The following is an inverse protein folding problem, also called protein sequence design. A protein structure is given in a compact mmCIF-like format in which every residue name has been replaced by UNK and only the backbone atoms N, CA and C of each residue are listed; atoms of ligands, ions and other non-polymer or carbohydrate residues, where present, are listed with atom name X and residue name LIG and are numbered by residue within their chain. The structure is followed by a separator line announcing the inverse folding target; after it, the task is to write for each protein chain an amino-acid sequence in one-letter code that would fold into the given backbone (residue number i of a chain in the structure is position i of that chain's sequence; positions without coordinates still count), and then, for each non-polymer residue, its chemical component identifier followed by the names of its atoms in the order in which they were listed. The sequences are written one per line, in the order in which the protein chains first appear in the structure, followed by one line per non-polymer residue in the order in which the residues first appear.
data_IF_938109175926
#
_entry.id   IF_938109175926
#
_cell.length_a   1.000
_cell.length_b   1.000
_cell.length_c   1.000
_cell.angle_alpha   90.00
_cell.angle_beta   90.00
_cell.angle_gamma   90.00
#
_symmetry.space_group_name_H-M   'P 1'
#
loop_
_entity.id
_entity.type
_entity.pdbx_description
1 polymer ?
#
# COMPACT_ATOMS: atom_id res chain seq x y z
N UNK A 1 -9.84 -2.92 -6.07
CA UNK A 1 -8.44 -3.11 -5.27
C UNK A 1 -7.58 -2.72 -5.94
N UNK A 2 -6.93 -1.53 -5.81
CA UNK A 2 -5.55 -1.17 -6.43
C UNK A 2 -4.44 -2.53 -6.26
N UNK A 3 -3.73 -2.71 -7.32
CA UNK A 3 -2.78 -3.77 -6.97
C UNK A 3 -1.56 -3.51 -7.80
N UNK A 4 -0.74 -4.08 -7.71
CA UNK A 4 1.33 -3.64 -8.15
C UNK A 4 0.86 -3.85 -9.77
N UNK A 5 -0.25 -4.52 -10.02
CA UNK A 5 -0.74 -4.84 -11.57
C UNK A 5 -1.36 -3.55 -12.09
N UNK A 6 -1.81 -2.84 -11.13
CA UNK A 6 -2.76 -1.64 -11.63
C UNK A 6 -1.49 -0.22 -12.11
N UNK A 7 0.01 -0.30 -10.82
CA UNK A 7 0.80 0.52 -11.55
C UNK A 7 1.50 -0.12 -12.66
N UNK A 8 1.83 -0.99 -12.89
CA UNK A 8 2.12 -1.77 -13.72
C UNK A 8 2.16 -1.40 -15.45
N UNK A 9 0.41 -1.22 -14.77
CA UNK A 9 -0.32 -1.13 -16.71
C UNK A 9 -0.06 0.83 -16.51
N UNK A 10 -0.04 1.53 -15.60
CA UNK A 10 0.05 2.46 -15.80
C UNK A 10 1.59 3.16 -16.50
N UNK A 11 2.50 2.77 -15.58
CA UNK A 11 3.74 2.40 -15.96
C UNK A 11 3.99 2.13 -17.31
N UNK A 12 3.37 1.75 -18.21
CA UNK A 12 3.46 0.81 -19.48
C UNK A 12 2.86 1.76 -20.49
N UNK A 13 2.06 2.83 -20.08
CA UNK A 13 1.64 3.93 -20.88
C UNK A 13 2.72 4.79 -21.29
N UNK A 14 3.31 5.15 -22.14
CA UNK A 14 4.40 5.40 -22.93
C UNK A 14 4.06 6.88 -23.23
N UNK A 15 4.77 7.95 -23.46
CA UNK A 15 4.26 9.13 -23.80
C UNK A 15 3.65 9.26 -25.31
N UNK A 16 1.89 9.35 -25.27
CA UNK A 16 1.22 9.29 -26.52
C UNK A 16 1.60 10.47 -27.48
N UNK A 17 2.67 11.71 -26.87
CA UNK A 17 2.75 13.00 -27.94
C UNK A 17 1.36 14.00 -27.42
N UNK A 18 0.44 13.80 -25.85
CA UNK A 18 -0.30 14.19 -25.38
C UNK A 18 -0.59 14.13 -23.94
N UNK A 19 -0.39 15.44 -23.21
CA UNK A 19 0.09 15.59 -21.94
C UNK A 19 -1.14 15.04 -21.22
N UNK A 20 -0.76 13.98 -19.48
CA UNK A 20 -1.34 13.75 -19.09
C UNK A 20 -1.28 14.46 -17.90
N UNK A 21 -3.09 14.72 -17.21
CA UNK A 21 -3.37 15.46 -16.07
C UNK A 21 -3.00 13.91 -15.31
N UNK A 22 -2.38 14.16 -14.15
CA UNK A 22 -2.69 13.03 -13.41
C UNK A 22 -3.33 14.24 -12.02
N UNK A 23 -4.40 13.64 -11.30
CA UNK A 23 -5.16 14.14 -10.03
C UNK A 23 -5.01 13.81 -9.32
N UNK A 24 -4.88 13.72 -8.20
CA UNK A 24 -4.98 13.04 -6.44
C UNK A 24 -5.77 13.90 -5.84
N UNK A 25 -6.60 13.46 -5.23
CA UNK A 25 -7.65 14.20 -4.38
C UNK A 25 -7.89 13.67 -2.92
N UNK A 26 -7.63 14.73 -1.73
CA UNK A 26 -8.22 13.94 -0.22
C UNK A 26 -9.67 14.28 -0.74
N UNK A 27 -10.24 13.57 -0.63
CA UNK A 27 -11.78 13.20 -0.36
C UNK A 27 -12.56 13.27 1.01
N UNK A 28 -11.19 13.01 2.23
CA UNK A 28 -12.00 13.34 3.15
C UNK A 28 -12.88 14.22 3.93
N UNK A 29 -13.94 13.88 4.53
CA UNK A 29 -15.03 14.91 4.81
C UNK A 29 -14.12 16.03 5.86
N UNK A 30 -15.11 17.33 5.73
CA UNK A 30 -14.29 18.49 7.19
C UNK A 30 -15.11 18.66 7.94
N UNK A 31 -14.94 19.10 9.49
CA UNK A 31 -15.67 18.78 10.16
C UNK A 31 -17.01 19.66 9.91
N UNK A 32 -17.52 19.61 9.13
CA UNK A 32 -18.98 20.05 8.42
C UNK A 32 -19.29 19.17 7.97
N UNK A 33 -19.01 17.96 7.75
CA UNK A 33 -19.74 16.76 7.09
C UNK A 33 -19.35 17.38 5.43
N UNK A 34 -18.50 18.30 4.61
CA UNK A 34 -18.46 18.36 3.67
C UNK A 34 -17.17 18.40 2.42
N UNK A 35 -17.39 18.20 1.91
CA UNK A 35 -16.13 17.94 0.60
C UNK A 35 -15.61 19.04 -0.17
N UNK A 36 -15.69 20.37 -0.23
CA UNK A 36 -15.89 21.48 -0.68
C UNK A 36 -14.32 21.56 -1.14
N UNK A 37 -13.10 20.94 -0.46
CA UNK A 37 -11.64 21.14 -0.20
C UNK A 37 -11.65 20.92 -1.68
N UNK A 38 -12.10 19.93 -2.42
CA UNK A 38 -11.91 18.93 -3.83
C UNK A 38 -12.23 19.98 -5.25
N UNK A 39 -13.38 20.55 -4.73
CA UNK A 39 -13.94 21.39 -5.76
C UNK A 39 -13.23 22.94 -5.84
N UNK A 40 -12.69 23.36 -4.50
CA UNK A 40 -12.18 24.80 -4.86
C UNK A 40 -10.60 24.28 -5.26
N UNK A 41 -9.81 23.53 -4.78
CA UNK A 41 -8.36 22.84 -5.39
C UNK A 41 -8.94 22.64 -6.80
N UNK A 42 -9.57 21.90 -7.36
CA UNK A 42 -9.87 21.97 -8.77
C UNK A 42 -9.89 22.78 -9.48
N UNK A 43 -10.68 24.25 -9.09
CA UNK A 43 -11.04 25.32 -9.73
C UNK A 43 -9.19 26.21 -9.88
N UNK A 44 -8.76 26.00 -8.74
CA UNK A 44 -7.55 26.51 -8.70
C UNK A 44 -6.39 26.04 -9.91
N UNK A 45 -6.76 24.56 -9.06
CA UNK A 45 -5.92 24.10 -10.29
C UNK A 45 -5.63 24.70 -11.86
N UNK A 46 -7.26 24.18 -12.56
CA UNK A 46 -7.25 24.66 -13.74
C UNK A 46 -6.95 25.90 -14.00
N UNK A 47 -7.25 27.18 -13.26
CA UNK A 47 -7.21 27.99 -13.81
C UNK A 47 -5.38 28.81 -14.17
N UNK A 48 -4.74 27.84 -12.69
CA UNK A 48 -3.30 27.69 -12.43
C UNK A 48 -2.79 27.49 -14.00
N UNK A 49 -2.99 25.79 -14.92
CA UNK A 49 -2.41 25.11 -15.93
C UNK A 49 -3.33 26.16 -17.44
N UNK A 50 -4.16 26.45 -17.17
CA UNK A 50 -4.85 27.69 -18.33
C UNK A 50 -4.21 28.56 -18.57
N UNK A 51 -3.43 29.33 -18.03
CA UNK A 51 -2.79 30.64 -17.51
C UNK A 51 -1.44 29.85 -17.70
N UNK A 52 -0.42 28.72 -17.90
CA UNK A 52 0.59 28.01 -17.92
C UNK A 52 0.71 28.11 -19.21
N UNK A 53 -0.37 27.55 -20.22
CA UNK A 53 -0.33 27.29 -21.65
C UNK A 53 -1.45 27.37 -22.16
N UNK A 54 -1.92 29.29 -22.97
CA UNK A 54 -3.02 29.41 -23.33
C UNK A 54 -3.44 28.65 -24.67
N UNK A 55 -2.58 28.03 -25.02
CA UNK A 55 -2.64 27.22 -26.81
C UNK A 55 -3.23 25.66 -26.02
N UNK A 56 -2.91 25.33 -25.09
CA UNK A 56 -4.18 23.86 -24.58
C UNK A 56 -4.81 24.68 -23.71
N UNK A 57 -5.21 25.60 -22.94
CA UNK A 57 -6.16 26.14 -22.65
C UNK A 57 -7.80 25.36 -22.48
N UNK A 58 -8.06 25.36 -23.82
CA UNK A 58 -9.49 24.33 -24.07
C UNK A 58 -10.00 23.15 -23.95
N UNK A 59 -8.65 22.48 -23.74
CA UNK A 59 -8.40 20.97 -23.65
C UNK A 59 -8.13 20.37 -22.65
N UNK A 60 -7.48 21.63 -21.68
CA UNK A 60 -7.19 21.64 -20.00
C UNK A 60 -8.81 21.96 -19.52
N UNK A 61 -9.15 22.71 -20.00
CA UNK A 61 -10.69 22.98 -19.53
C UNK A 61 -11.48 21.20 -19.51
N UNK A 62 -11.69 20.99 -20.88
CA UNK A 62 -12.23 19.76 -21.20
C UNK A 62 -11.93 18.80 -20.33
N UNK A 63 -10.76 18.37 -20.11
CA UNK A 63 -10.11 17.51 -19.05
C UNK A 63 -10.51 17.54 -17.70
N UNK A 64 -11.04 18.90 -17.08
CA UNK A 64 -11.33 18.95 -15.63
C UNK A 64 -12.96 18.70 -15.45
N UNK A 65 -13.77 19.04 -17.16
CA UNK A 65 -14.69 18.65 -16.79
C UNK A 65 -14.77 17.32 -17.03
N UNK A 66 -14.53 16.54 -17.64
CA UNK A 66 -14.91 15.00 -17.52
C UNK A 66 -14.01 14.58 -16.11
N UNK A 67 -13.47 15.27 -15.30
CA UNK A 67 -13.05 15.10 -13.77
C UNK A 67 -14.25 15.41 -12.96
N UNK A 68 -14.71 16.39 -13.49
CA UNK A 68 -15.86 16.89 -12.65
C UNK A 68 -16.89 16.09 -12.72
N UNK A 69 -17.16 15.76 -13.73
CA UNK A 69 -18.57 14.73 -14.53
C UNK A 69 -18.40 13.13 -13.83
N UNK A 70 -16.87 13.11 -13.79
CA UNK A 70 -16.83 11.23 -13.07
C UNK A 70 -17.23 11.54 -11.52
N UNK A 71 -16.35 12.64 -10.73
CA UNK A 71 -16.60 12.79 -9.28
C UNK A 71 -18.37 12.95 -9.06
N UNK A 72 -18.73 13.65 -10.13
CA UNK A 72 -20.77 13.62 -9.69
C UNK A 72 -21.48 12.17 -9.87
N UNK A 73 -20.66 11.47 -10.65
CA UNK A 73 -21.72 10.14 -11.47
C UNK A 73 -21.18 9.03 -10.57
N UNK A 74 -19.45 8.93 -10.54
CA UNK A 74 -18.86 7.60 -10.44
C UNK A 74 -17.78 7.68 -9.19
N UNK A 75 -18.08 8.31 -8.25
CA UNK A 75 -17.38 8.26 -7.27
C UNK A 75 -18.23 8.06 -6.38
N UNK A 76 -17.51 7.20 -5.12
CA UNK A 76 -18.75 6.18 -4.38
C UNK A 76 -18.19 6.91 -2.70
N UNK A 77 -18.74 7.39 -2.27
CA UNK A 77 -18.78 8.34 -0.65
C UNK A 77 -18.03 7.45 0.04
N UNK A 78 -17.82 6.08 0.16
CA UNK A 78 -17.21 5.54 0.92
C UNK A 78 -15.68 5.54 1.30
N UNK A 79 -15.03 6.25 -0.34
CA UNK A 79 -13.84 6.58 -0.57
C UNK A 79 -13.29 7.82 0.28
N UNK A 80 -12.37 7.92 0.71
CA UNK A 80 -11.84 8.98 1.01
C UNK A 80 -10.09 9.89 0.27
N UNK A 81 -10.13 9.16 -0.77
CA UNK A 81 -8.88 9.28 -1.63
C UNK A 81 -9.56 8.72 -3.08
N UNK A 82 -9.17 9.91 -4.05
CA UNK A 82 -9.46 9.71 -5.56
C UNK A 82 -8.00 9.78 -6.41
N UNK A 83 -7.68 8.65 -7.22
CA UNK A 83 -6.59 9.59 -8.22
C UNK A 83 -7.47 9.03 -9.66
N UNK A 84 -6.91 10.27 -10.61
CA UNK A 84 -7.37 10.10 -11.48
C UNK A 84 -6.58 10.56 -12.81
N UNK A 85 -6.24 10.37 -13.51
CA UNK A 85 -5.42 9.79 -15.10
C UNK A 85 -6.56 10.42 -16.12
N UNK A 86 -6.15 11.35 -16.85
CA UNK A 86 -6.31 12.27 -18.30
C UNK A 86 -6.03 12.96 -19.33
N UNK A 87 -6.11 12.14 -20.31
CA UNK A 87 -5.26 12.47 -21.44
C UNK A 87 -5.55 13.81 -22.23
N UNK A 88 -4.76 15.12 -21.93
CA UNK A 88 -5.49 16.55 -22.50
C UNK A 88 -5.27 16.26 -24.04
N UNK A 89 -6.82 16.57 -24.41
CA UNK A 89 -7.22 16.49 -25.64
C UNK A 89 -7.03 15.29 -26.47
N UNK A 90 -7.81 13.65 -25.52
CA UNK A 90 -7.48 13.28 -25.95
C UNK A 90 -8.55 12.06 -25.15
N UNK A 91 -9.08 11.08 -25.28
CA UNK A 91 -10.40 9.81 -24.57
C UNK A 91 -9.98 9.26 -23.66
N UNK A 92 -8.50 8.94 -23.13
CA UNK A 92 -8.19 8.04 -21.89
C UNK A 92 -8.34 8.94 -21.33
N UNK A 93 -8.89 8.10 -20.01
CA UNK A 93 -9.50 8.57 -18.52
C UNK A 93 -9.58 7.50 -17.79
N UNK A 94 -8.81 7.00 -16.76
CA UNK A 94 -8.91 6.19 -15.61
C UNK A 94 -8.89 6.82 -14.12
N UNK A 95 -9.30 6.63 -13.45
CA UNK A 95 -10.09 7.28 -12.52
C UNK A 95 -9.69 5.82 -11.16
N UNK A 96 -9.13 5.42 -10.26
CA UNK A 96 -8.84 5.18 -9.06
C UNK A 96 -9.25 5.70 -7.92
N UNK A 97 -10.09 4.42 -6.74
CA UNK A 97 -10.56 5.06 -5.43
C UNK A 97 -9.73 4.35 -4.28
N UNK A 98 -9.87 5.06 -3.19
CA UNK A 98 -9.56 4.38 -2.07
C UNK A 98 -10.19 4.63 -0.98
N UNK A 99 -10.22 3.94 0.20
CA UNK A 99 -10.88 4.05 1.37
C UNK A 99 -10.00 5.07 2.62
N UNK A 100 -8.52 5.00 1.92
CA UNK A 100 -7.90 6.14 2.78
C UNK A 100 -7.59 7.39 1.54
N UNK A 101 -7.37 8.24 2.28
CA UNK A 101 -6.52 9.98 2.10
C UNK A 101 -5.28 9.45 0.97
N UNK A 102 -5.59 10.71 0.04
CA UNK A 102 -4.18 10.93 -0.21
C UNK A 102 -3.99 12.52 -1.11
N UNK A 103 -2.53 12.91 -0.42
CA UNK A 103 -2.54 14.49 -0.60
C UNK A 103 -2.73 15.28 -2.22
N UNK A 104 -3.53 15.76 -2.04
CA UNK A 104 -4.67 16.51 -3.10
C UNK A 104 -3.07 17.43 -3.83
N UNK A 105 -3.02 16.74 -5.18
CA UNK A 105 -1.98 17.27 -5.85
C UNK A 105 -2.79 17.11 -7.41
N UNK A 106 -2.28 18.16 -8.68
CA UNK A 106 -2.57 17.97 -9.69
C UNK A 106 -1.12 18.36 -10.57
N UNK A 107 -0.94 17.54 -11.83
CA UNK A 107 0.00 17.76 -12.44
C UNK A 107 -0.09 17.61 -13.84
N UNK A 108 0.64 17.84 -14.69
CA UNK A 108 0.77 17.63 -16.19
C UNK A 108 1.94 17.60 -16.85
N UNK A 109 1.92 16.24 -17.18
CA UNK A 109 2.88 16.12 -17.63
C UNK A 109 3.40 15.02 -18.66
N UNK A 110 3.79 14.71 -19.53
CA UNK A 110 3.85 13.39 -20.72
C UNK A 110 3.38 12.37 -20.17
N UNK A 111 3.40 12.01 -19.28
CA UNK A 111 3.21 10.24 -18.43
C UNK A 111 2.11 10.81 -17.48
N UNK A 112 1.55 9.70 -17.28
CA UNK A 112 1.09 9.53 -15.83
C UNK A 112 1.94 9.37 -14.37
N UNK A 113 1.34 10.64 -13.30
CA UNK A 113 2.69 10.29 -12.81
C UNK A 113 2.08 9.20 -11.33
N UNK A 114 3.36 8.30 -10.99
CA UNK A 114 3.02 7.64 -10.44
C UNK A 114 3.15 7.70 -9.13
N UNK A 115 4.41 8.42 -8.43
CA UNK A 115 5.03 8.39 -7.37
C UNK A 115 3.73 8.60 -5.71
N UNK A 116 3.19 9.14 -5.94
CA UNK A 116 1.79 9.24 -4.65
C UNK A 116 0.83 7.95 -4.90
N UNK A 117 0.73 7.46 -6.32
CA UNK A 117 -0.18 5.79 -5.69
C UNK A 117 1.37 5.00 -5.74
N UNK A 118 2.15 4.87 -5.89
CA UNK A 118 2.97 3.59 -4.96
C UNK A 118 3.07 4.14 -3.57
N UNK A 119 3.79 5.27 -3.21
CA UNK A 119 3.30 5.67 -1.72
C UNK A 119 2.04 5.09 -1.29
N UNK A 120 1.16 5.13 -1.55
CA UNK A 120 -0.33 4.63 -1.38
C UNK A 120 -0.24 3.05 -1.51
N UNK A 121 0.20 2.43 -2.41
CA UNK A 121 0.30 0.78 -2.49
C UNK A 121 1.66 0.31 -1.57
N UNK A 122 2.05 1.03 -1.27
CA UNK A 122 3.40 0.20 -0.19
C UNK A 122 3.10 0.88 1.03
N UNK A 123 2.24 1.51 1.52
CA UNK A 123 2.20 2.36 2.92
C UNK A 123 1.27 1.37 3.49
N UNK A 124 0.41 0.59 2.89
CA UNK A 124 -0.69 -0.04 3.47
C UNK A 124 -0.54 -1.82 3.03
N UNK A 125 -0.45 -2.45 4.38
CA UNK A 125 -0.17 -4.07 3.89
C UNK A 125 -1.73 -4.56 4.16
N UNK A 126 -1.95 -5.78 3.15
CA UNK A 126 -3.01 -6.25 3.32
C UNK A 126 -3.13 -7.15 4.33
N UNK A 127 -3.92 -6.93 5.72
CA UNK A 127 -3.95 -7.76 7.09
C UNK A 127 -5.06 -8.67 6.96
N UNK A 128 -4.93 -9.83 7.13
CA UNK A 128 -5.39 -11.02 7.91
C UNK A 128 -5.79 -11.03 9.17
N UNK A 129 -6.91 -11.04 9.96
CA UNK A 129 -7.31 -11.21 10.95
C UNK A 129 -7.96 -12.28 11.48
N UNK A 130 -7.59 -13.28 12.25
CA UNK A 130 -7.88 -14.59 12.25
C UNK A 130 -8.36 -14.13 14.06
N UNK A 131 -10.35 -14.41 13.95
CA UNK A 131 -10.42 -14.47 15.52
C UNK A 131 -10.88 -15.95 15.42
N UNK A 132 -10.61 -16.68 16.72
CA UNK A 132 -10.91 -17.94 17.15
C UNK A 132 -11.20 -17.66 18.94
N UNK A 133 -12.60 -18.82 18.73
CA UNK A 133 -12.61 -19.46 20.19
C UNK A 133 -12.29 -21.01 20.14
N UNK A 134 -12.86 -21.73 20.90
CA UNK A 134 -12.78 -23.25 20.81
C UNK A 134 -13.56 -24.09 20.22
N UNK A 135 -14.75 -23.67 19.33
CA UNK A 135 -15.95 -24.36 18.39
C UNK A 135 -16.02 -23.34 16.82
N UNK A 136 -15.35 -21.82 16.85
CA UNK A 136 -15.58 -21.08 16.14
C UNK A 136 -14.20 -20.55 15.28
N UNK A 137 -14.07 -20.00 14.38
CA UNK A 137 -12.87 -19.03 13.23
C UNK A 137 -13.66 -18.33 12.76
N UNK A 138 -13.37 -16.65 12.51
CA UNK A 138 -13.08 -15.61 11.44
C UNK A 138 -12.26 -15.38 11.05
N UNK A 139 -12.14 -15.09 10.02
CA UNK A 139 -11.39 -14.30 9.41
C UNK A 139 -11.75 -13.94 8.21
N UNK A 140 -10.72 -12.23 8.64
CA UNK A 140 -11.28 -10.86 8.02
C UNK A 140 -10.20 -10.98 7.03
N UNK A 141 -10.67 -10.46 6.06
CA UNK A 141 -9.10 -9.64 4.67
C UNK A 141 -9.39 -8.26 4.60
N UNK A 142 -8.48 -7.93 5.30
CA UNK A 142 -8.59 -6.17 5.48
C UNK A 142 -7.58 -5.69 4.68
N UNK A 143 -7.44 -4.60 3.88
CA UNK A 143 -6.55 -3.89 2.99
C UNK A 143 -6.85 -1.91 2.99
N UNK A 144 -6.19 -1.22 3.14
CA UNK A 144 -6.51 0.20 3.28
C UNK A 144 -7.64 0.29 4.49
N UNK A 145 -7.22 -0.43 5.10
CA UNK A 145 -8.21 -0.24 6.74
C UNK A 145 -9.81 -0.36 6.59
N UNK A 146 -10.25 -1.23 5.40
CA UNK A 146 -11.30 -1.58 5.08
C UNK A 146 -11.47 -3.32 4.85
N UNK A 147 -12.35 -3.71 5.66
CA UNK A 147 -12.99 -5.19 5.34
C UNK A 147 -13.07 -5.35 3.46
N UNK A 148 -12.43 -6.66 3.11
CA UNK A 148 -12.34 -6.74 2.00
C UNK A 148 -13.51 -8.10 2.20
N UNK A 149 -13.10 -8.82 2.69
CA UNK A 149 -13.93 -10.47 2.85
C UNK A 149 -14.08 -10.70 4.07
N UNK A 150 -14.96 -11.93 4.30
CA UNK A 150 -15.13 -12.54 5.52
C UNK A 150 -15.57 -13.91 5.57
N UNK A 151 -15.00 -14.33 6.34
CA UNK A 151 -15.20 -16.10 6.39
C UNK A 151 -15.29 -16.67 7.46
N UNK A 152 -16.39 -17.42 8.26
CA UNK A 152 -16.68 -18.24 9.47
C UNK A 152 -16.58 -19.16 8.84
N UNK A 153 -16.30 -20.01 9.99
CA UNK A 153 -16.51 -21.60 10.09
C UNK A 153 -16.87 -21.95 11.59
N UNK A 154 -17.78 -23.07 11.68
CA UNK A 154 -17.93 -23.27 12.57
C UNK A 154 -17.69 -24.63 12.83
N UNK A 155 -16.51 -25.62 13.90
CA UNK A 155 -16.52 -26.60 14.07
C UNK A 155 -17.44 -27.78 14.32
N UNK A 156 -17.02 -29.02 13.52
CA UNK A 156 -18.16 -29.43 13.70
C UNK A 156 -18.19 -30.52 14.80
N UNK A 157 -19.13 -30.77 16.00
CA UNK A 157 -18.72 -31.93 17.48
C UNK A 157 -18.80 -33.15 16.97
N UNK A 158 -17.65 -33.64 17.23
CA UNK A 158 -17.41 -34.68 17.04
C UNK A 158 -18.52 -35.78 17.52
N UNK A 159 -19.12 -36.77 17.13
CA UNK A 159 -19.66 -37.52 16.86
C UNK A 159 -19.82 -38.37 18.25
N UNK A 160 -21.45 -38.13 18.68
CA UNK A 160 -20.97 -38.67 20.25
C UNK A 160 -21.35 -40.52 20.12
N UNK A 161 -20.47 -41.28 20.65
CA UNK A 161 -20.70 -42.75 20.64
C UNK A 161 -22.25 -43.24 21.20
N UNK A 162 -22.89 -44.05 20.43
CA UNK A 162 -24.00 -44.31 20.55
C UNK A 162 -24.46 -45.44 21.70
N UNK A 163 -23.17 -45.64 22.42
CA UNK A 163 -23.27 -46.53 23.33
C UNK A 163 -22.25 -46.12 24.80
N UNK A 164 -23.34 -44.77 25.49
CA UNK A 164 -23.12 -44.59 26.67
C UNK A 164 -23.97 -45.12 27.50
N UNK A 165 -23.92 -46.16 27.92
CA UNK A 165 -24.79 -46.66 29.12
C UNK A 165 -24.01 -46.00 30.43
N UNK A 166 -25.63 -45.45 30.53
CA UNK A 166 -25.79 -44.14 32.31
C UNK A 166 -24.67 -44.67 33.16
N UNK A 167 -23.72 -44.02 33.68
CA UNK A 167 -22.89 -44.29 34.62
C UNK A 167 -21.82 -43.13 34.74
N UNK A 168 -21.72 -42.01 35.73
CA UNK A 168 -21.00 -41.11 35.84
C UNK A 168 -20.34 -40.89 35.23
N UNK A 169 -19.65 -40.36 34.00
CA UNK A 169 -19.04 -39.44 33.01
C UNK A 169 -18.03 -38.98 34.18
N UNK A 170 -16.71 -39.14 34.30
CA UNK A 170 -15.50 -38.87 35.23
C UNK A 170 -15.49 -37.19 34.95
N UNK A 171 -15.25 -36.17 35.42
CA UNK A 171 -14.84 -34.97 34.67
C UNK A 171 -13.86 -35.18 34.01
N UNK A 172 -12.62 -36.20 34.42
CA UNK A 172 -11.09 -36.55 33.50
C UNK A 172 -11.51 -36.93 32.11
N UNK A 173 -12.80 -37.49 32.10
CA UNK A 173 -13.14 -37.91 30.78
C UNK A 173 -14.08 -37.07 29.53
N UNK A 174 -14.69 -35.98 30.45
CA UNK A 174 -15.49 -35.06 29.59
C UNK A 174 -14.04 -33.71 29.24
N UNK A 175 -13.27 -33.48 30.61
CA UNK A 175 -12.18 -32.36 29.67
C UNK A 175 -11.50 -33.22 29.12
N UNK A 176 -11.27 -34.85 28.89
CA UNK A 176 -10.20 -35.09 27.77
C UNK A 176 -10.86 -34.97 26.45
N UNK A 177 -12.24 -35.58 26.44
CA UNK A 177 -12.97 -35.68 25.29
C UNK A 177 -13.21 -33.60 24.50
N UNK A 178 -13.56 -32.83 25.45
CA UNK A 178 -12.94 -31.44 25.08
C UNK A 178 -12.12 -31.14 24.35
N UNK A 179 -10.76 -31.75 25.12
CA UNK A 179 -9.45 -30.63 24.72
C UNK A 179 -9.45 -31.95 23.17
N UNK A 180 -9.64 -32.55 22.89
CA UNK A 180 -10.01 -33.85 21.48
C UNK A 180 -10.59 -33.31 20.45
N UNK A 181 -11.83 -32.74 20.64
CA UNK A 181 -12.61 -31.60 19.95
C UNK A 181 -12.11 -30.48 19.75
N UNK A 182 -11.87 -29.42 20.91
CA UNK A 182 -10.38 -28.57 20.35
C UNK A 182 -9.21 -28.64 19.66
N UNK A 183 -8.55 -29.93 19.78
CA UNK A 183 -7.69 -30.05 18.83
C UNK A 183 -7.62 -30.21 17.34
N UNK A 184 -9.11 -31.20 17.05
CA UNK A 184 -9.89 -31.42 15.63
C UNK A 184 -10.12 -30.08 15.15
N UNK A 185 -10.67 -29.46 16.06
CA UNK A 185 -11.24 -27.95 15.40
C UNK A 185 -10.10 -26.83 15.11
N UNK A 186 -9.04 -26.82 15.95
CA UNK A 186 -8.08 -26.13 15.65
C UNK A 186 -7.08 -26.77 14.57
N UNK A 187 -7.34 -27.89 14.01
CA UNK A 187 -6.56 -28.84 13.12
C UNK A 187 -7.45 -28.63 11.62
N UNK A 188 -8.85 -28.02 11.59
CA UNK A 188 -9.23 -27.90 10.72
C UNK A 188 -9.33 -25.90 10.54
N UNK A 189 -9.22 -25.18 11.68
CA UNK A 189 -9.14 -24.25 11.44
C UNK A 189 -7.57 -23.22 10.87
N UNK A 190 -6.69 -24.68 11.11
CA UNK A 190 -5.56 -24.32 10.96
C UNK A 190 -5.35 -24.51 9.12
N UNK A 191 -6.05 -24.90 8.58
CA UNK A 191 -6.30 -25.47 6.81
C UNK A 191 -7.39 -24.36 6.38
N UNK A 192 -8.26 -24.04 6.95
CA UNK A 192 -8.64 -22.71 6.55
C UNK A 192 -8.11 -21.67 6.29
N UNK A 193 -7.09 -21.45 7.24
CA UNK A 193 -6.27 -20.05 7.62
C UNK A 193 -5.13 -20.53 6.23
N UNK A 194 -4.49 -21.67 5.80
CA UNK A 194 -3.29 -21.74 5.43
C UNK A 194 -4.59 -21.31 3.51
N UNK A 195 -5.38 -21.77 3.46
CA UNK A 195 -6.48 -21.76 2.33
C UNK A 195 -6.29 -20.30 2.14
N UNK A 196 -6.94 -19.62 3.25
CA UNK A 196 -6.79 -18.06 3.23
C UNK A 196 -5.73 -17.37 2.83
N UNK A 197 -4.52 -17.72 3.81
CA UNK A 197 -3.05 -17.49 3.10
C UNK A 197 -2.78 -17.60 1.56
N UNK A 198 -2.96 -18.68 1.57
CA UNK A 198 -2.99 -19.11 -0.20
C UNK A 198 -3.81 -18.23 -1.46
N UNK A 199 -5.06 -18.15 -1.15
CA UNK A 199 -6.14 -17.28 -1.81
C UNK A 199 -5.91 -15.54 -1.44
N UNK A 200 -5.65 -15.07 -1.14
CA UNK A 200 -5.48 -13.91 -0.41
C UNK A 200 -3.79 -13.26 -0.36
N UNK A 201 -3.02 -14.26 -0.34
CA UNK A 201 -1.44 -13.55 0.03
C UNK A 201 -1.62 -12.07 0.76
N UNK A 202 -2.08 -12.21 2.09
CA UNK A 202 -1.68 -11.64 3.37
C UNK A 202 -0.29 -10.89 3.27
N UNK A 203 0.43 -10.20 3.47
CA UNK A 203 1.61 -9.20 4.24
C UNK A 203 1.75 -10.24 5.59
N UNK A 204 0.65 -9.81 6.13
CA UNK A 204 0.64 -10.20 7.66
C UNK A 204 -0.46 -10.82 8.26
N UNK A 205 -0.48 -11.32 9.15
CA UNK A 205 -1.43 -11.86 9.87
C UNK A 205 -1.60 -11.36 11.78
N UNK A 206 -2.84 -11.15 11.83
CA UNK A 206 -3.34 -11.00 13.21
C UNK A 206 -3.97 -11.97 13.70
N UNK A 207 -3.90 -12.47 15.08
CA UNK A 207 -5.06 -13.48 15.94
C UNK A 207 -5.46 -13.12 16.91
N UNK A 208 -7.16 -13.12 17.22
CA UNK A 208 -7.16 -12.86 17.93
C UNK A 208 -7.92 -13.87 19.13
N UNK A 209 -8.25 -13.37 20.54
CA UNK A 209 -8.63 -14.91 20.97
C UNK A 209 -8.54 -14.87 22.21
N UNK A 210 -8.68 -15.34 22.96
CA UNK A 210 -8.49 -15.76 23.98
C UNK A 210 -6.78 -16.47 24.62
N UNK A 211 -5.73 -16.08 25.13
CA UNK A 211 -4.53 -16.05 25.66
C UNK A 211 -3.96 -17.89 25.38
N UNK A 212 -4.79 -18.58 26.06
CA UNK A 212 -4.77 -19.97 25.59
C UNK A 212 -5.05 -20.48 24.82
N UNK A 213 -6.47 -20.14 24.06
CA UNK A 213 -6.18 -20.60 22.66
C UNK A 213 -5.76 -19.88 21.66
N UNK A 214 -4.99 -19.00 21.71
CA UNK A 214 -4.40 -18.36 20.45
C UNK A 214 -2.90 -19.22 20.98
N UNK A 215 -2.20 -19.26 21.61
CA UNK A 215 -0.84 -20.03 21.96
C UNK A 215 -1.52 -21.72 21.61
N UNK A 216 -2.57 -21.97 21.56
CA UNK A 216 -2.68 -23.74 21.41
C UNK A 216 -2.74 -23.73 20.03
N UNK A 217 -3.79 -22.68 19.30
CA UNK A 217 -3.63 -22.54 17.83
C UNK A 217 -2.68 -22.49 17.06
N UNK A 218 -1.48 -22.02 17.78
CA UNK A 218 -0.31 -20.99 17.15
C UNK A 218 0.16 -22.69 16.15
N UNK A 219 0.47 -23.92 17.64
CA UNK A 219 0.88 -24.45 17.48
C UNK A 219 0.16 -25.67 16.21
N UNK A 220 -0.66 -25.28 15.51
CA UNK A 220 -1.16 -26.06 14.53
C UNK A 220 -0.85 -25.45 12.82
N UNK A 221 -0.47 -24.08 12.89
CA UNK A 221 -0.42 -23.46 12.15
C UNK A 221 1.28 -23.76 11.68
N UNK A 222 1.33 -23.97 9.90
CA UNK A 222 2.82 -24.76 9.47
C UNK A 222 3.53 -23.13 9.88
N UNK A 223 4.91 -23.62 9.60
CA UNK A 223 5.97 -22.90 10.31
C UNK A 223 5.77 -20.98 9.45
N UNK A 224 5.75 -21.43 7.71
CA UNK A 224 5.26 -19.88 7.03
C UNK A 224 4.34 -19.71 7.27
N UNK A 225 3.38 -19.61 8.01
CA UNK A 225 2.09 -19.37 8.67
C UNK A 225 2.00 -18.55 9.32
N UNK A 226 2.80 -18.98 10.81
CA UNK A 226 3.28 -18.25 11.96
C UNK A 226 4.40 -17.33 11.89
N UNK A 227 5.12 -17.46 10.80
CA UNK A 227 6.02 -15.92 10.24
C UNK A 227 5.56 -14.84 10.06
N UNK A 228 4.04 -15.09 9.67
CA UNK A 228 3.16 -14.10 8.78
C UNK A 228 2.53 -13.45 10.65
N UNK A 229 2.74 -13.82 11.68
CA UNK A 229 2.11 -13.54 12.37
C UNK A 229 2.56 -12.26 13.32
N UNK A 230 2.15 -11.13 13.37
CA UNK A 230 2.56 -9.72 13.97
C UNK A 230 1.91 -9.06 15.05
N UNK A 231 0.51 -9.99 15.08
CA UNK A 231 0.43 -9.43 16.04
C UNK A 231 -0.56 -10.72 17.06
N UNK A 232 -0.64 -10.40 18.37
CA UNK A 232 -2.01 -11.31 19.08
C UNK A 232 -2.40 -10.73 20.22
N UNK A 233 -4.01 -11.13 20.13
CA UNK A 233 -4.68 -10.26 21.49
C UNK A 233 -6.14 -10.57 21.33
N UNK A 234 -6.69 -10.09 23.01
CA UNK A 234 -7.68 -10.83 23.12
C UNK A 234 -8.76 -10.18 22.41
N UNK A 235 -9.86 -10.74 21.84
CA UNK A 235 -11.04 -10.40 21.18
C UNK A 235 -12.34 -11.29 21.39
N UNK A 236 -13.71 -11.40 21.37
CA UNK A 236 -14.29 -12.53 20.66
C UNK A 236 -14.44 -12.58 19.15
N UNK A 237 -14.94 -14.19 19.15
CA UNK A 237 -15.32 -14.06 17.51
C UNK A 237 -16.71 -13.57 17.22
N UNK A 238 -17.43 -13.49 17.77
CA UNK A 238 -18.78 -12.39 17.95
C UNK A 238 -19.04 -10.66 18.09
N UNK A 239 -17.52 -10.00 17.78
CA UNK A 239 -17.45 -8.66 18.01
C UNK A 239 -17.60 -8.22 17.14
N UNK A 240 -17.77 -7.29 16.38
CA UNK A 240 -18.62 -6.28 15.38
C UNK A 240 -16.91 -5.55 14.63
N UNK A 241 -16.84 -6.02 13.27
CA UNK A 241 -15.73 -5.75 12.84
C UNK A 241 -15.24 -3.95 13.00
N UNK A 242 -15.76 -3.41 13.55
CA UNK A 242 -15.54 -2.46 13.70
C UNK A 242 -14.70 -1.79 15.08
N UNK A 243 -15.77 -2.38 16.09
CA UNK A 243 -14.64 -2.58 16.98
C UNK A 243 -13.25 -3.38 16.94
N UNK A 244 -13.69 -4.61 16.00
CA UNK A 244 -11.85 -5.41 16.04
C UNK A 244 -11.14 -4.55 15.50
N UNK A 245 -11.38 -3.24 14.21
CA UNK A 245 -10.44 -2.52 13.63
C UNK A 245 -10.04 -1.65 14.60
N UNK A 246 -11.16 -0.65 15.86
CA UNK A 246 -10.37 -0.05 16.61
C UNK A 246 -9.86 -0.65 17.09
N UNK A 247 -9.56 -1.67 17.65
CA UNK A 247 -8.55 -2.29 18.92
C UNK A 247 -6.95 -2.88 17.82
N UNK A 248 -7.16 -3.29 16.79
CA UNK A 248 -5.98 -3.39 16.06
C UNK A 248 -5.45 -2.25 15.13
N UNK A 249 -5.98 -1.83 14.85
CA UNK A 249 -5.34 -0.08 14.42
C UNK A 249 -3.67 0.56 15.30
N UNK A 250 -4.18 0.23 16.15
CA UNK A 250 -2.88 0.87 16.64
C UNK A 250 -1.84 0.31 16.70
N UNK A 251 -2.20 -0.71 17.28
CA UNK A 251 -1.09 -2.22 16.99
C UNK A 251 -0.35 -2.43 15.26
N UNK A 252 -1.28 -1.82 14.37
CA UNK A 252 -0.95 -2.28 13.10
C UNK A 252 0.31 -0.79 12.74
N UNK A 253 -0.27 0.25 13.10
CA UNK A 253 0.37 1.50 12.84
C UNK A 253 1.56 1.19 13.66
N UNK A 254 1.80 1.20 14.84
CA UNK A 254 2.96 0.64 15.59
C UNK A 254 4.03 -0.35 14.92
N UNK A 255 3.37 -1.22 14.26
CA UNK A 255 3.73 -2.22 13.53
C UNK A 255 5.08 -1.99 12.40
N UNK A 256 3.71 -1.20 11.50
CA UNK A 256 4.00 -0.55 9.93
C UNK A 256 5.71 0.55 10.30
N UNK A 257 5.01 1.44 11.56
CA UNK A 257 6.23 2.55 12.02
C UNK A 257 7.44 1.50 12.53
N UNK A 258 7.51 0.85 13.16
CA UNK A 258 8.55 -0.07 13.01
C UNK A 258 9.14 -0.84 12.10
N UNK A 259 8.83 -1.39 10.95
CA UNK A 259 9.40 -1.64 9.92
C UNK A 259 10.18 -0.65 9.33
N UNK A 260 9.09 0.01 9.01
CA UNK A 260 9.74 1.31 8.16
C UNK A 260 11.19 2.07 9.14
N UNK A 261 11.29 2.07 10.44
CA UNK A 261 12.04 2.43 10.95
C UNK A 261 13.39 1.63 10.77
N UNK A 262 13.12 0.03 10.75
CA UNK A 262 14.37 -0.40 10.74
C UNK A 262 14.72 -0.65 9.30
N UNK A 263 14.15 -0.06 8.33
CA UNK A 263 14.47 -0.29 7.27
C UNK A 263 15.43 1.35 7.21
N UNK A 264 15.05 2.35 7.89
CA UNK A 264 15.95 3.26 7.72
C UNK A 264 17.03 3.19 8.52
N UNK A 265 17.12 2.72 9.71
CA UNK A 265 18.08 1.93 10.72
C UNK A 265 19.49 1.60 9.80
N UNK A 266 18.81 0.48 9.39
CA UNK A 266 19.76 0.10 7.98
C UNK A 266 20.32 0.44 7.02
N UNK A 267 19.20 1.45 6.41
CA UNK A 267 20.59 2.02 5.31
C UNK A 267 21.59 3.51 6.35
N UNK A 268 20.66 3.91 7.39
CA UNK A 268 21.79 4.51 8.26
C UNK A 268 23.41 4.11 8.47
N UNK A 269 22.91 2.71 9.10
CA UNK A 269 24.23 1.86 9.59
C UNK A 269 25.22 1.74 8.25
N UNK A 270 24.62 1.20 6.92
CA UNK A 270 25.38 1.11 6.38
C UNK A 270 26.02 2.00 5.59
N UNK A 271 25.46 3.55 5.33
CA UNK A 271 25.97 4.11 4.39
C UNK A 271 27.02 4.57 5.67
N UNK A 272 26.64 4.42 7.31
CA UNK A 272 27.80 5.04 8.31
C UNK A 272 29.09 4.63 7.78
N UNK A 273 29.06 3.20 7.26
CA UNK A 273 30.30 2.42 7.62
C UNK A 273 30.57 2.43 6.01
N UNK A 274 30.35 2.74 4.84
CA UNK A 274 30.52 2.73 3.19
C UNK A 274 30.36 1.33 3.08
N UNK A 275 29.27 0.88 3.17
CA UNK A 275 29.25 -0.88 2.85
C UNK A 275 27.97 -0.53 1.99
N UNK A 276 27.83 -0.99 1.06
CA UNK A 276 26.62 -1.31 0.17
C UNK A 276 25.10 -0.41 0.32
N UNK A 277 25.60 0.63 0.35
CA UNK A 277 24.60 1.69 0.80
C UNK A 277 24.75 3.06 0.06
N UNK A 278 23.72 3.68 -0.32
CA UNK A 278 24.27 5.56 -0.98
C UNK A 278 23.11 5.94 -0.04
N UNK A 279 24.03 7.18 -0.25
CA UNK A 279 22.82 8.77 0.31
C UNK A 279 22.33 9.75 -0.45
N UNK A 280 21.29 10.23 -0.48
CA UNK A 280 21.20 11.83 -0.78
C UNK A 280 21.05 11.19 -2.73
N UNK A 281 20.28 12.37 -3.32
CA UNK A 281 19.55 11.97 -4.53
C UNK A 281 20.64 11.62 -5.48
N UNK A 282 21.56 12.19 -5.45
CA UNK A 282 22.61 11.94 -7.56
C UNK A 282 22.72 10.77 -6.94
N UNK A 283 23.73 10.44 -5.68
CA UNK A 283 24.02 8.86 -5.46
C UNK A 283 22.99 7.69 -5.81
N UNK A 284 22.02 7.94 -5.31
CA UNK A 284 20.59 7.05 -4.87
C UNK A 284 20.05 6.88 -6.50
N UNK A 285 20.01 8.15 -7.14
CA UNK A 285 19.29 7.76 -8.58
C UNK A 285 20.50 7.47 -9.40
N UNK A 286 22.05 7.27 -9.51
CA UNK A 286 22.92 6.69 -10.08
C UNK A 286 23.02 5.44 -9.70
N UNK A 287 22.64 5.02 -8.41
CA UNK A 287 22.34 3.34 -8.38
C UNK A 287 20.77 2.93 -8.83
N UNK A 288 19.93 3.49 -8.76
CA UNK A 288 18.84 2.69 -9.00
C UNK A 288 19.30 2.80 -10.74
N UNK A 289 19.84 3.94 -11.82
CA UNK A 289 19.86 3.56 -12.96
C UNK A 289 20.74 2.36 -13.70
N UNK A 290 21.63 2.24 -12.50
CA UNK A 290 23.18 1.23 -12.56
C UNK A 290 22.14 -0.32 -12.53
N UNK A 291 21.34 -0.11 -11.59
CA UNK A 291 20.35 -1.20 -11.39
C UNK A 291 20.61 -2.21 -9.75
N UNK A 292 21.45 -1.40 -9.12
CA UNK A 292 22.32 -2.11 -8.01
C UNK A 292 21.60 -1.67 -7.15
N UNK A 293 20.43 -0.83 -6.99
CA UNK A 293 19.40 -1.05 -5.26
C UNK A 293 18.69 -2.18 -5.13
N UNK A 294 18.48 -2.29 -3.98
CA UNK A 294 17.82 -3.68 -3.06
C UNK A 294 17.23 -3.09 -2.59
N UNK A 295 16.45 -1.67 -1.96
CA UNK A 295 15.76 -1.19 -1.19
C UNK A 295 16.20 0.42 -0.95
N UNK A 296 14.87 0.73 -1.78
CA UNK A 296 14.96 2.42 -1.87
C UNK A 296 14.36 3.01 -1.06
N UNK A 297 14.62 3.95 0.34
CA UNK A 297 14.40 4.67 1.07
C UNK A 297 13.87 6.27 0.75
N UNK A 298 13.06 6.76 0.73
CA UNK A 298 12.20 7.96 0.30
C UNK A 298 12.13 8.78 1.34
N UNK A 299 12.12 10.02 1.56
CA UNK A 299 10.80 10.69 2.25
C UNK A 299 9.51 11.21 1.58
N UNK A 300 8.29 11.22 2.48
CA UNK A 300 7.25 11.29 1.40
C UNK A 300 6.98 12.64 1.46
N UNK A 301 6.19 12.36 0.12
CA UNK A 301 6.02 14.17 -0.65
C UNK A 301 7.38 14.93 -1.10
N UNK A 302 8.22 14.30 -1.04
CA UNK A 302 9.29 14.91 -1.77
C UNK A 302 9.61 15.12 -3.44
N UNK A 303 9.50 16.11 -3.75
CA UNK A 303 9.82 16.77 -5.27
C UNK A 303 11.40 17.34 -5.47
N UNK A 304 11.36 16.42 -6.43
CA UNK A 304 13.04 17.06 -7.12
C UNK A 304 12.97 17.81 -8.42
N UNK A 305 13.32 19.11 -9.30
CA UNK A 305 13.39 18.76 -10.48
C UNK A 305 14.96 18.37 -10.53
N UNK A 306 14.19 18.35 -12.11
CA UNK A 306 15.56 17.41 -13.05
C UNK A 306 15.03 17.05 -14.26
N UNK A 307 15.79 16.75 -15.16
CA UNK A 307 15.89 16.48 -16.74
C UNK A 307 16.29 15.20 -16.73
N UNK A 308 15.13 14.66 -17.26
CA UNK A 308 14.83 13.56 -18.42
C UNK A 308 15.45 13.36 -19.58
N UNK A 309 16.62 12.58 -20.15
CA UNK A 309 16.71 12.56 -21.98
C UNK A 309 15.90 11.83 -22.87
N UNK A 310 15.21 12.49 -23.87
CA UNK A 310 14.73 11.87 -24.99
C UNK A 310 14.82 10.61 -25.36
N UNK A 311 16.49 10.90 -25.61
CA UNK A 311 16.95 9.18 -26.50
C UNK A 311 17.30 8.59 -25.93
N UNK A 312 18.00 8.73 -24.67
CA UNK A 312 18.18 7.46 -24.00
C UNK A 312 17.23 7.37 -22.38
N UNK A 313 16.50 8.05 -22.32
CA UNK A 313 15.73 7.99 -21.26
C UNK A 313 16.75 8.13 -19.52
N UNK A 314 18.32 8.92 -19.84
CA UNK A 314 18.52 8.98 -18.59
C UNK A 314 17.94 9.79 -17.73
N UNK A 315 18.24 9.91 -16.64
CA UNK A 315 17.55 10.75 -15.78
C UNK A 315 18.54 11.89 -14.62
N UNK A 316 19.00 12.96 -14.98
CA UNK A 316 19.61 14.28 -14.02
C UNK A 316 18.78 14.52 -12.73
N UNK A 317 19.84 14.91 -11.59
CA UNK A 317 18.89 15.46 -10.68
C UNK A 317 19.10 16.71 -10.24
N UNK A 318 19.43 17.22 -11.45
CA UNK A 318 19.21 18.74 -11.79
C UNK A 318 18.73 19.07 -13.66
N UNK A 319 18.75 20.13 -13.72
CA UNK A 319 18.51 20.88 -15.20
C UNK A 319 20.00 20.48 -16.07
N UNK A 320 20.09 20.21 -16.84
CA UNK A 320 21.13 19.76 -18.15
C UNK A 320 21.22 20.49 -19.21
N UNK A 321 22.32 21.08 -19.97
CA UNK A 321 21.79 21.27 -21.41
C UNK A 321 21.83 19.90 -22.56
N UNK A 322 22.58 18.90 -22.18
CA UNK A 322 23.54 17.53 -23.10
C UNK A 322 22.92 16.83 -22.21
N UNK A 323 22.21 15.19 -22.94
CA UNK A 323 23.11 14.76 -22.28
C UNK A 323 24.25 14.60 -21.66
N UNK A 324 24.93 13.23 -20.95
CA UNK A 324 26.61 13.10 -20.51
C UNK A 324 26.58 12.04 -21.21
N UNK A 325 25.34 10.95 -21.43
CA UNK A 325 25.64 9.56 -21.48
C UNK A 325 25.25 9.50 -23.01
N UNK A 326 24.78 10.05 -23.70
CA UNK A 326 24.50 9.78 -25.01
C UNK A 326 24.59 11.02 -26.06
N UNK A 327 24.68 12.33 -25.22
CA UNK A 327 25.24 13.51 -25.80
C UNK A 327 23.87 14.27 -26.80
N UNK A 328 22.62 13.66 -26.63
CA UNK A 328 21.78 14.68 -26.54
C UNK A 328 21.60 15.44 -26.25
N UNK A 329 20.96 16.70 -27.51
CA UNK A 329 20.11 17.59 -26.75
C UNK A 329 19.19 17.69 -26.65
N UNK A 330 18.04 16.91 -26.73
CA UNK A 330 16.93 16.45 -26.38
C UNK A 330 16.61 16.19 -24.34
N UNK A 331 16.52 17.22 -24.16
CA UNK A 331 16.07 16.90 -22.59
C UNK A 331 14.85 17.72 -22.32
N UNK A 332 13.96 16.95 -21.61
CA UNK A 332 12.82 17.41 -20.73
C UNK A 332 12.79 17.19 -19.34
N UNK A 333 12.49 18.75 -18.95
CA UNK A 333 12.16 19.15 -17.58
C UNK A 333 11.34 17.64 -16.86
N UNK A 334 11.67 16.96 -15.93
CA UNK A 334 10.70 16.10 -15.12
C UNK A 334 11.04 16.32 -13.21
N UNK A 335 9.99 16.05 -12.53
CA UNK A 335 10.14 15.42 -11.28
C UNK A 335 11.16 14.31 -11.72
N UNK A 336 12.71 14.59 -10.54
CA UNK A 336 13.44 13.59 -10.81
C UNK A 336 12.83 12.08 -9.85
N UNK A 337 12.13 12.55 -8.55
CA UNK A 337 11.62 11.79 -7.88
C UNK A 337 10.72 11.15 -8.18
N UNK A 338 9.91 10.98 -9.17
CA UNK A 338 9.10 10.69 -9.73
C UNK A 338 9.39 9.41 -10.85
N UNK A 339 10.64 9.96 -11.25
CA UNK A 339 11.69 9.07 -12.25
C UNK A 339 12.02 7.46 -11.65
N UNK A 340 12.64 8.41 -9.78
CA UNK A 340 13.46 7.82 -9.54
C UNK A 340 12.21 6.27 -8.74
N UNK A 341 11.43 6.72 -8.61
CA UNK A 341 10.21 6.00 -7.98
C UNK A 341 9.61 4.90 -9.53
N UNK A 342 9.34 5.45 -10.39
CA UNK A 342 9.23 4.79 -11.57
C UNK A 342 10.30 3.83 -11.99
N UNK A 343 11.27 4.18 -12.16
CA UNK A 343 12.25 3.35 -12.23
C UNK A 343 12.63 2.12 -11.26
N UNK A 344 12.84 2.49 -10.32
CA UNK A 344 12.65 1.03 -8.83
C UNK A 344 11.83 0.54 -8.62
N UNK A 345 10.58 0.61 -8.65
CA UNK A 345 9.13 -0.01 -9.22
C UNK A 345 9.11 -0.79 -10.28
N UNK A 346 9.64 -0.23 -11.92
CA UNK A 346 10.48 -1.16 -12.74
C UNK A 346 11.66 -2.42 -12.59
N UNK A 347 12.00 -1.91 -11.90
CA UNK A 347 13.13 -2.99 -11.56
C UNK A 347 12.94 -4.07 -10.13
N UNK A 348 11.29 -3.74 -9.38
CA UNK A 348 10.99 -4.40 -8.38
C UNK A 348 12.12 -4.27 -7.37
N UNK A 349 12.56 -2.94 -7.44
CA UNK A 349 12.95 -2.78 -5.78
C UNK A 349 12.44 -2.33 -4.89
N UNK A 350 12.64 -2.95 -3.45
CA UNK A 350 11.17 -2.54 -2.21
C UNK A 350 11.43 -1.04 -2.00
N UNK A 351 10.43 -0.23 -2.03
CA UNK A 351 10.28 1.30 -1.61
C UNK A 351 10.09 1.47 -0.24
N UNK A 352 10.68 1.89 0.33
CA UNK A 352 10.06 2.42 1.67
C UNK A 352 10.13 4.05 1.61
N UNK A 353 8.54 4.63 1.81
CA UNK A 353 8.32 5.52 2.20
C UNK A 353 8.37 6.03 3.29
N UNK A 354 9.45 7.21 3.84
CA UNK A 354 9.30 7.46 5.47
C UNK A 354 9.23 8.92 5.73
N UNK A 355 8.49 8.93 6.91
CA UNK A 355 8.28 10.93 7.41
C UNK A 355 9.63 11.43 6.82
N UNK A 356 9.74 13.17 6.17
CA UNK A 356 10.75 13.99 6.19
C UNK A 356 12.02 13.92 7.51
N UNK A 357 11.33 13.93 8.66
CA UNK A 357 12.32 13.75 10.04
C UNK A 357 12.72 12.54 10.28
N UNK A 358 12.74 11.50 9.49
CA UNK A 358 13.09 9.70 9.95
C UNK A 358 14.20 9.98 8.76
N UNK A 359 14.92 10.77 7.64
CA UNK A 359 15.62 10.70 6.84
C UNK A 359 16.59 11.74 6.26
N UNK A 360 16.40 13.02 7.32
CA UNK A 360 16.93 13.80 7.49
C UNK A 360 18.65 13.76 7.11
N UNK A 361 19.20 13.23 7.20
CA UNK A 361 20.48 12.56 7.72
C UNK A 361 20.91 11.73 6.11
N UNK A 362 20.28 11.42 5.67
CA UNK A 362 20.38 10.40 4.52
C UNK A 362 19.90 11.91 3.30
N UNK A 363 19.41 13.03 3.59
CA UNK A 363 19.18 14.30 2.73
C UNK A 363 17.99 13.86 2.33
N UNK A 364 17.02 13.34 2.87
CA UNK A 364 15.68 12.77 2.37
C UNK A 364 15.68 11.89 1.47
N UNK A 365 16.85 11.03 1.17
CA UNK A 365 16.79 9.79 -0.09
C UNK A 365 17.92 9.01 0.84
N UNK A 366 18.36 7.34 0.40
CA UNK A 366 18.91 6.60 0.73
C UNK A 366 18.30 5.31 0.41
N UNK A 367 19.69 4.08 0.04
CA UNK A 367 19.11 2.92 -0.60
C UNK A 367 20.46 2.00 -0.33
N UNK A 368 19.77 0.97 0.24
CA UNK A 368 20.51 -0.88 0.37
C UNK A 368 20.94 -0.87 -1.63
N UNK A 369 21.81 -1.71 -1.63
CA UNK A 369 22.59 -2.09 -2.62
C UNK A 369 23.07 -3.20 -2.41
N UNK A 370 22.81 -3.99 -3.65
CA UNK A 370 22.51 -5.41 -3.94
C UNK A 370 24.24 -6.34 -3.89
N UNK A 371 24.85 -5.36 -4.39
CA UNK A 371 26.62 -5.47 -4.81
C UNK A 371 27.46 -4.45 -4.69
#
# INVERSE_FOLDING_TARGET
MITKQDLERLMQRTDGGRPVLSIFLDMSVNSDNKRTHSTVFLNQKQSQFEELDGSQAPAVAEAFERVRAWLGDGYSEANRGVVIYTEVGGDWFEALQFPVPVQSRAILSGRPVIAPLAQVVTSYHHHGVVLLDREHVRILSIYLGTLLDEFEVHGDPLPVPSHVKAGGYSQARFQRRKAEEMRHFFKEFSKEVETFVGRYAPDDLIILGTEENVAKFREFLPEPVQELIVYTGNAWVDDNTSDIMSKIQPHLEAYEDRERQEVVERVRDRVAHDYLATAGFQGTLTAVQEGKVDTLVIARDRSQDGARCKTCSFVYARGMERCSYCGSSELEEVDAVEELVRMAEGQGVEIAFADPGQVDDLKGVGALLRF
#
